data_IF_088907313730
#
_entry.id   IF_088907313730
#
_cell.length_a   1.000
_cell.length_b   1.000
_cell.length_c   1.000
_cell.angle_alpha   90.00
_cell.angle_beta   90.00
_cell.angle_gamma   90.00
#
_symmetry.space_group_name_H-M   'P 1'
#
loop_
_entity.id
_entity.type
_entity.pdbx_description
1 polymer ?
#
# COMPACT_ATOMS: atom_id res chain seq x y z
N UNK A 1 -43.63 21.32 11.52
CA UNK A 1 -43.07 20.90 10.75
C UNK A 1 -42.21 20.32 11.57
N UNK A 2 -41.70 19.26 11.48
CA UNK A 2 -40.53 18.08 12.23
C UNK A 2 -39.73 18.51 12.80
N UNK A 3 -38.83 18.31 14.09
CA UNK A 3 -37.85 18.51 14.64
C UNK A 3 -37.15 17.19 14.98
N UNK A 4 -36.65 16.81 13.34
CA UNK A 4 -36.36 15.16 13.72
C UNK A 4 -34.82 15.11 13.16
N UNK A 5 -33.67 16.62 13.49
CA UNK A 5 -32.73 17.03 13.02
C UNK A 5 -31.31 16.28 14.47
N UNK A 6 -32.19 16.28 15.34
CA UNK A 6 -31.31 15.12 16.63
C UNK A 6 -30.71 13.98 16.20
N UNK A 7 -31.21 12.98 15.82
CA UNK A 7 -31.17 11.35 15.32
C UNK A 7 -30.59 11.20 13.94
N UNK A 8 -30.82 12.01 12.98
CA UNK A 8 -29.79 12.32 11.96
C UNK A 8 -28.36 12.26 11.77
N UNK A 9 -28.41 13.41 13.26
CA UNK A 9 -27.05 14.38 12.82
C UNK A 9 -26.33 13.08 13.69
N UNK A 10 -26.72 12.38 14.75
CA UNK A 10 -25.95 11.48 15.28
C UNK A 10 -25.95 10.09 14.69
N UNK A 11 -26.78 9.74 13.99
CA UNK A 11 -26.59 8.74 13.02
C UNK A 11 -25.61 8.62 11.80
N UNK A 12 -24.95 9.91 11.37
CA UNK A 12 -24.35 10.17 10.41
C UNK A 12 -23.54 10.41 11.05
N UNK A 13 -23.05 11.25 12.03
CA UNK A 13 -22.00 11.16 13.02
C UNK A 13 -21.40 9.68 13.32
N UNK A 14 -21.84 8.78 14.08
CA UNK A 14 -22.09 7.11 14.06
C UNK A 14 -21.55 6.98 12.51
N UNK A 15 -22.13 6.91 11.51
CA UNK A 15 -21.69 6.04 9.60
C UNK A 15 -20.22 6.66 9.70
N UNK A 16 -20.19 7.98 9.85
CA UNK A 16 -18.36 9.00 9.62
C UNK A 16 -17.55 8.08 10.61
N UNK A 17 -17.96 7.93 12.14
CA UNK A 17 -16.96 7.11 13.07
C UNK A 17 -16.40 5.81 12.18
N UNK A 18 -17.62 5.14 12.28
CA UNK A 18 -18.07 3.73 11.49
C UNK A 18 -16.91 3.59 9.96
N UNK A 19 -16.83 4.29 9.71
CA UNK A 19 -16.73 4.20 7.97
C UNK A 19 -14.63 4.77 8.34
N UNK A 20 -14.32 5.51 9.34
CA UNK A 20 -12.91 6.12 9.55
C UNK A 20 -12.41 4.55 10.70
N UNK A 21 -13.31 4.24 11.37
CA UNK A 21 -12.29 2.95 11.68
C UNK A 21 -12.88 1.59 10.93
N UNK A 22 -13.35 1.56 10.33
CA UNK A 22 -13.54 0.57 8.80
C UNK A 22 -11.77 0.61 8.39
N UNK A 23 -12.09 1.90 7.88
CA UNK A 23 -10.74 1.88 6.84
C UNK A 23 -9.28 1.89 7.91
N UNK A 24 -9.37 2.07 9.27
CA UNK A 24 -8.51 2.49 9.81
C UNK A 24 -8.00 0.63 10.05
N UNK A 25 -8.98 -0.12 10.20
CA UNK A 25 -8.97 -1.59 10.66
C UNK A 25 -8.51 -2.63 9.28
N UNK A 26 -9.11 -1.88 7.84
CA UNK A 26 -8.44 -2.49 6.91
C UNK A 26 -7.37 -2.34 6.36
N UNK A 27 -6.30 -0.85 6.70
CA UNK A 27 -5.45 -0.38 6.31
C UNK A 27 -4.27 -1.21 7.50
N UNK A 28 -4.43 -1.56 9.08
CA UNK A 28 -4.00 -2.15 9.89
C UNK A 28 -4.04 -3.59 9.22
N UNK A 29 -5.00 -4.73 8.88
CA UNK A 29 -5.02 -5.64 8.10
C UNK A 29 -4.06 -5.92 7.05
N UNK A 30 -4.04 -4.88 6.24
CA UNK A 30 -3.05 -4.83 5.05
C UNK A 30 -1.99 -4.59 5.46
N UNK A 31 -1.41 -3.82 6.31
CA UNK A 31 0.25 -3.40 6.84
C UNK A 31 0.34 -5.13 7.18
N UNK A 32 -0.32 -5.96 8.33
CA UNK A 32 0.04 -6.78 9.00
C UNK A 32 -0.14 -7.97 7.90
N UNK A 33 -1.27 -8.44 6.85
CA UNK A 33 -0.48 -8.94 5.56
C UNK A 33 0.86 -9.31 5.04
N UNK A 34 0.64 -7.84 4.09
CA UNK A 34 2.26 -7.65 3.70
C UNK A 34 3.04 -7.42 4.46
N UNK A 35 3.20 -7.53 5.36
CA UNK A 35 4.86 -7.42 6.47
C UNK A 35 4.57 -9.31 6.90
N UNK A 36 3.72 -10.36 6.61
CA UNK A 36 3.39 -11.78 6.46
C UNK A 36 3.99 -11.86 5.55
N UNK A 37 4.08 -11.95 4.19
CA UNK A 37 4.31 -12.04 3.14
C UNK A 37 5.93 -11.71 3.16
N UNK A 38 6.03 -10.56 3.40
CA UNK A 38 7.63 -10.27 3.40
C UNK A 38 8.34 -11.01 3.90
N UNK A 39 8.15 -11.34 5.29
CA UNK A 39 8.78 -12.27 6.71
C UNK A 39 9.19 -13.85 5.99
N UNK A 40 7.77 -13.87 5.00
CA UNK A 40 7.82 -15.32 4.68
C UNK A 40 8.87 -15.31 3.76
N UNK A 41 8.66 -14.91 2.78
CA UNK A 41 9.76 -14.60 1.14
C UNK A 41 11.40 -14.73 2.07
N UNK A 42 11.38 -13.66 3.29
CA UNK A 42 12.64 -13.30 3.95
C UNK A 42 12.97 -15.04 4.21
N UNK A 43 12.52 -15.53 4.83
CA UNK A 43 12.93 -16.98 5.38
C UNK A 43 12.92 -17.99 4.39
N UNK A 44 12.11 -17.96 3.42
CA UNK A 44 12.48 -18.91 2.28
C UNK A 44 14.04 -18.73 1.31
N UNK A 45 14.06 -17.15 1.15
CA UNK A 45 15.08 -17.27 0.46
C UNK A 45 16.14 -17.78 1.45
N UNK A 46 16.99 -16.57 2.82
CA UNK A 46 17.51 -17.46 3.44
C UNK A 46 17.40 -18.80 3.77
N UNK A 47 16.35 -19.85 3.43
CA UNK A 47 16.18 -21.63 3.77
C UNK A 47 17.20 -21.77 2.01
N UNK A 48 17.19 -21.21 1.01
CA UNK A 48 17.68 -21.54 -0.32
C UNK A 48 19.18 -20.67 -0.02
N UNK A 49 19.47 -19.77 0.41
CA UNK A 49 21.05 -20.01 0.78
C UNK A 49 21.57 -20.53 1.17
N UNK A 50 21.32 -21.11 2.43
CA UNK A 50 21.38 -22.33 3.48
C UNK A 50 21.47 -23.44 2.58
N UNK A 51 20.62 -23.53 1.97
CA UNK A 51 20.31 -25.14 1.35
C UNK A 51 21.62 -25.28 -0.08
N UNK A 52 22.17 -24.67 -0.52
CA UNK A 52 22.86 -24.38 -1.54
C UNK A 52 24.56 -25.60 -1.96
N UNK A 53 23.60 -26.29 -1.28
CA UNK A 53 24.93 -27.48 -1.10
C UNK A 53 24.40 -28.80 -0.96
N UNK A 54 23.01 -29.34 -1.33
CA UNK A 54 22.65 -30.38 -1.44
C UNK A 54 21.50 -31.18 -1.73
N UNK A 55 20.57 -30.09 -2.58
CA UNK A 55 19.15 -30.96 -3.59
C UNK A 55 19.23 -29.28 -4.23
N UNK A 56 19.28 -29.79 -5.76
CA UNK A 56 18.97 -28.51 -6.77
C UNK A 56 16.91 -28.82 -6.95
N UNK A 57 16.40 -29.70 -6.52
CA UNK A 57 14.66 -29.86 -6.28
C UNK A 57 14.79 -29.10 -5.37
N UNK A 58 15.04 -28.91 -4.53
CA UNK A 58 14.47 -27.83 -3.55
C UNK A 58 14.81 -26.10 -3.52
N UNK A 59 16.50 -25.79 -4.29
CA UNK A 59 16.30 -24.48 -4.89
C UNK A 59 14.92 -24.34 -6.10
N UNK A 60 14.96 -25.47 -6.85
CA UNK A 60 13.84 -25.19 -7.69
C UNK A 60 12.43 -24.54 -7.25
N UNK A 61 11.98 -25.73 -6.28
CA UNK A 61 10.71 -25.81 -5.86
C UNK A 61 10.81 -24.25 -4.69
N UNK A 62 11.68 -23.92 -3.90
CA UNK A 62 11.97 -23.04 -3.22
C UNK A 62 11.22 -21.65 -3.94
N UNK A 63 12.03 -21.55 -5.21
CA UNK A 63 12.02 -19.90 -6.07
C UNK A 63 10.51 -20.32 -6.81
N UNK A 64 10.19 -21.14 -7.19
CA UNK A 64 8.96 -21.43 -7.62
C UNK A 64 7.87 -20.87 -6.72
N UNK A 65 7.67 -21.13 -5.07
CA UNK A 65 7.07 -20.97 -4.55
C UNK A 65 7.23 -19.44 -4.26
N UNK A 66 8.59 -18.91 -3.95
CA UNK A 66 9.12 -17.83 -3.88
C UNK A 66 8.42 -16.50 -5.20
N UNK A 67 8.31 -17.18 -5.93
CA UNK A 67 7.87 -16.49 -7.03
C UNK A 67 6.05 -16.48 -6.87
N UNK A 68 5.52 -17.60 -6.88
CA UNK A 68 4.28 -17.35 -6.30
C UNK A 68 3.36 -16.56 -5.41
N UNK A 69 4.11 -16.51 -4.45
CA UNK A 69 3.96 -15.99 -3.36
C UNK A 69 4.25 -14.64 -3.26
N UNK A 70 5.09 -14.13 -4.03
CA UNK A 70 5.75 -12.73 -4.78
C UNK A 70 4.10 -12.46 -5.58
N UNK A 71 3.61 -13.07 -5.92
CA UNK A 71 2.14 -12.60 -7.60
C UNK A 71 1.15 -12.34 -6.59
N UNK A 72 0.74 -13.15 -5.65
CA UNK A 72 -0.23 -13.31 -4.37
C UNK A 72 0.04 -12.20 -3.60
N UNK A 73 1.25 -11.44 -3.26
CA UNK A 73 1.37 -10.40 -2.33
C UNK A 73 1.23 -9.31 -3.12
N UNK A 74 1.32 -9.14 -4.35
CA UNK A 74 1.40 -8.22 -5.90
C UNK A 74 -0.44 -8.29 -5.87
N UNK A 75 -0.70 -8.84 -6.20
CA UNK A 75 -2.29 -8.57 -6.18
C UNK A 75 -3.37 -8.76 -5.00
N UNK A 76 -2.49 -8.64 -3.79
CA UNK A 76 -3.39 -8.46 -2.09
C UNK A 76 -3.52 -7.05 -2.70
N UNK A 77 -2.30 -6.38 -2.53
CA UNK A 77 -2.03 -5.20 -2.55
C UNK A 77 -2.68 -3.95 -3.33
N UNK A 78 -2.73 -4.61 -4.60
CA UNK A 78 -3.16 -3.78 -5.63
C UNK A 78 -5.16 -3.97 -5.22
N UNK A 79 -5.51 -4.91 -4.79
CA UNK A 79 -7.39 -5.36 -4.55
C UNK A 79 -7.00 -4.83 -3.28
N UNK A 80 -6.73 -4.15 -2.25
CA UNK A 80 -6.86 -3.19 -1.20
C UNK A 80 -6.44 -1.84 -1.89
N UNK A 81 -5.74 -1.66 -3.08
CA UNK A 81 -5.84 -0.14 -3.30
C UNK A 81 -6.70 -0.18 -4.48
N UNK A 82 -7.73 -0.81 -4.66
CA UNK A 82 -8.87 -0.63 -5.33
C UNK A 82 -9.79 0.23 -4.43
N UNK A 83 -10.19 -0.87 -3.23
CA UNK A 83 -10.62 -0.62 -2.51
C UNK A 83 -10.78 0.55 -1.99
N UNK A 84 -9.60 1.04 -1.09
CA UNK A 84 -9.22 1.99 -0.87
C UNK A 84 -9.62 3.39 -1.69
N UNK A 85 -9.82 3.31 -3.05
CA UNK A 85 -9.98 4.15 -4.29
C UNK A 85 -11.89 3.75 -4.09
N UNK A 86 -12.32 3.57 -3.92
CA UNK A 86 -13.79 3.06 -4.21
C UNK A 86 -14.23 3.46 -2.72
N UNK A 87 -13.61 3.41 -1.51
CA UNK A 87 -14.35 4.27 -0.22
C UNK A 87 -13.98 5.53 -0.50
N UNK A 88 -12.48 5.66 -0.72
CA UNK A 88 -12.30 7.62 -0.87
C UNK A 88 -13.39 8.00 -1.98
N UNK A 89 -13.65 7.38 -3.21
CA UNK A 89 -14.66 7.98 -3.81
C UNK A 89 -16.23 8.00 -3.56
N UNK A 90 -16.56 7.12 -2.81
CA UNK A 90 -17.78 6.09 -2.15
C UNK A 90 -18.13 7.73 -1.05
N UNK A 91 -16.78 7.90 0.01
CA UNK A 91 -16.89 9.76 0.88
C UNK A 91 -17.09 10.58 0.41
N UNK A 92 -16.28 11.45 -1.27
CA UNK A 92 -16.87 12.46 -1.46
C UNK A 92 -18.17 12.10 -2.14
N UNK A 93 -18.78 11.12 -2.55
CA UNK A 93 -19.90 11.07 -2.75
C UNK A 93 -21.24 11.36 -1.99
N UNK A 94 -21.08 11.08 -0.96
CA UNK A 94 -21.79 10.99 -0.07
C UNK A 94 -21.67 12.10 0.76
N UNK A 95 -20.33 12.99 0.41
CA UNK A 95 -20.49 14.55 1.01
C UNK A 95 -21.22 15.31 0.43
N UNK A 96 -20.58 15.03 -0.95
CA UNK A 96 -21.37 15.85 -1.81
C UNK A 96 -23.28 15.90 -1.68
N UNK A 97 -23.53 14.76 -1.19
CA UNK A 97 -24.96 14.77 -1.13
C UNK A 97 -25.40 15.19 0.12
N UNK A 98 -24.55 15.31 1.26
CA UNK A 98 -24.67 15.73 2.43
C UNK A 98 -24.70 17.37 1.85
N UNK A 99 -23.84 18.01 1.44
CA UNK A 99 -23.46 19.22 1.05
C UNK A 99 -25.06 19.75 0.38
N UNK A 100 -25.35 18.98 -0.98
CA UNK A 100 -26.61 19.46 -1.13
C UNK A 100 -28.02 20.00 0.00
N UNK A 101 -28.00 19.09 0.88
CA UNK A 101 -28.81 19.16 1.65
C UNK A 101 -28.87 19.96 3.12
N UNK A 102 -27.59 20.55 2.93
CA UNK A 102 -27.07 21.58 3.77
C UNK A 102 -27.10 22.72 3.57
N UNK A 103 -28.40 23.45 2.54
CA UNK A 103 -28.42 24.57 1.76
C UNK A 103 -28.21 25.73 2.23
N UNK A 104 -28.46 25.80 3.84
CA UNK A 104 -28.56 27.42 4.54
C UNK A 104 -27.60 27.56 6.05
N UNK A 105 -26.70 27.01 6.29
CA UNK A 105 -26.29 27.13 7.03
C UNK A 105 -24.52 26.49 6.78
N UNK A 106 -23.74 27.88 6.62
CA UNK A 106 -22.53 28.03 6.55
C UNK A 106 -21.11 27.29 7.03
N UNK A 107 -21.65 27.17 8.44
CA UNK A 107 -20.67 26.89 9.16
C UNK A 107 -20.70 25.62 9.23
N UNK A 108 -21.80 25.00 8.84
CA UNK A 108 -21.95 23.47 9.27
C UNK A 108 -21.31 23.16 7.55
N UNK A 109 -21.43 23.18 6.75
CA UNK A 109 -20.73 23.07 5.63
C UNK A 109 -19.35 23.15 5.59
N UNK A 110 -18.32 23.75 6.08
CA UNK A 110 -17.24 23.79 6.98
C UNK A 110 -16.67 22.77 7.31
N UNK A 111 -17.74 21.90 8.46
CA UNK A 111 -17.80 21.18 9.45
C UNK A 111 -17.24 19.51 8.48
N UNK A 112 -18.27 19.74 7.51
CA UNK A 112 -18.25 18.25 6.54
C UNK A 112 -17.40 18.55 5.42
N UNK A 113 -16.63 19.61 4.95
CA UNK A 113 -15.48 19.77 3.77
C UNK A 113 -14.13 19.07 4.46
N UNK A 114 -13.94 18.19 5.23
CA UNK A 114 -12.84 17.57 5.36
C UNK A 114 -12.32 16.65 4.13
N UNK A 115 -12.96 15.82 3.46
CA UNK A 115 -12.16 15.23 2.81
C UNK A 115 -12.73 15.87 0.98
N UNK A 116 -13.87 16.86 0.64
CA UNK A 116 -13.92 17.34 -0.49
C UNK A 116 -12.32 18.58 -0.42
N UNK A 117 -12.05 18.90 0.23
CA UNK A 117 -11.38 20.18 0.31
C UNK A 117 -9.82 19.43 -0.91
N UNK A 118 -9.91 19.78 -1.89
CA UNK A 118 -9.23 20.02 -3.62
C UNK A 118 -7.97 19.38 -2.99
N UNK A 119 -7.29 18.31 -3.51
CA UNK A 119 -5.81 17.98 -3.54
C UNK A 119 -5.08 18.96 -3.58
N UNK A 120 -4.86 20.11 -4.09
CA UNK A 120 -4.21 21.22 -4.38
C UNK A 120 -4.11 21.96 -3.15
N UNK A 121 -5.55 21.97 -2.38
CA UNK A 121 -5.54 22.92 -1.35
C UNK A 121 -4.90 22.24 -0.07
N UNK A 122 -5.07 21.03 -0.07
CA UNK A 122 -4.15 20.45 0.89
C UNK A 122 -2.61 20.00 1.05
N UNK A 123 -2.29 20.31 -0.43
CA UNK A 123 -1.11 19.91 -0.11
C UNK A 123 -0.56 21.35 -0.44
N UNK A 124 -1.04 22.43 -0.53
CA UNK A 124 -0.71 23.83 -0.44
C UNK A 124 -0.30 23.96 1.38
N UNK A 125 -1.86 23.33 2.29
CA UNK A 125 -1.59 23.57 3.73
C UNK A 125 -0.13 22.90 4.41
N UNK A 126 -0.01 21.41 3.51
CA UNK A 126 1.45 20.41 4.18
C UNK A 126 1.88 21.02 3.91
N UNK A 127 2.72 21.82 2.87
CA UNK A 127 4.01 22.03 2.05
C UNK A 127 4.46 23.22 2.85
N UNK A 128 3.00 24.22 3.62
CA UNK A 128 3.20 25.27 4.40
C UNK A 128 3.77 25.14 5.90
N UNK A 129 3.34 24.26 6.53
CA UNK A 129 3.44 23.56 7.78
C UNK A 129 5.18 22.91 7.40
N UNK A 130 5.55 22.05 6.99
CA UNK A 130 6.74 21.36 6.37
C UNK A 130 7.84 22.73 6.47
N UNK A 131 7.82 23.73 5.78
CA UNK A 131 8.09 24.75 5.90
C UNK A 131 8.08 25.24 6.94
N UNK A 132 7.11 25.63 7.48
CA UNK A 132 7.53 26.22 9.39
C UNK A 132 7.94 25.36 10.09
N UNK A 133 7.76 24.39 10.31
CA UNK A 133 8.70 23.52 10.76
C UNK A 133 9.78 23.38 9.96
N UNK A 134 10.71 23.72 9.37
CA UNK A 134 12.14 23.32 9.53
C UNK A 134 13.10 22.09 8.74
N UNK A 135 11.74 21.71 8.10
CA UNK A 135 11.78 19.87 7.81
C UNK A 135 12.88 20.10 6.73
N UNK A 136 14.23 19.08 6.97
CA UNK A 136 15.25 19.02 5.71
C UNK A 136 14.41 19.21 4.18
N UNK A 137 15.31 19.33 3.00
CA UNK A 137 14.78 19.37 2.00
C UNK A 137 14.93 17.87 1.53
N UNK A 138 14.85 17.07 1.79
CA UNK A 138 14.82 15.24 1.40
C UNK A 138 13.50 15.24 1.63
N UNK A 139 13.70 15.30 3.31
CA UNK A 139 12.28 15.02 4.41
C UNK A 139 10.85 15.65 3.42
N UNK A 140 11.01 16.93 3.23
CA UNK A 140 10.24 17.74 2.63
C UNK A 140 9.59 17.37 1.85
N UNK A 141 10.76 16.87 0.55
CA UNK A 141 10.81 16.03 -0.56
C UNK A 141 9.75 14.87 -0.88
N UNK A 142 10.19 13.91 0.29
CA UNK A 142 9.52 12.33 0.28
C UNK A 142 7.91 12.68 0.84
N UNK A 143 7.88 13.84 1.59
CA UNK A 143 6.74 13.81 2.69
C UNK A 143 5.74 14.34 1.13
N UNK A 144 6.13 15.17 0.50
CA UNK A 144 5.45 15.81 -0.84
C UNK A 144 4.76 14.91 -1.89
N UNK A 145 5.80 13.81 -1.75
CA UNK A 145 5.90 12.79 -3.20
C UNK A 145 4.78 11.78 -2.94
N UNK A 146 3.73 12.14 -1.60
CA UNK A 146 3.17 11.01 -0.84
C UNK A 146 3.04 9.71 -1.17
N UNK A 147 4.40 8.90 -0.81
CA UNK A 147 4.67 8.13 -0.77
C UNK A 147 2.85 6.90 -0.06
N UNK A 148 2.36 6.34 -1.05
CA UNK A 148 0.70 5.45 -0.50
C UNK A 148 1.59 4.50 0.21
N UNK A 149 0.99 4.16 1.30
CA UNK A 149 1.23 2.82 2.18
C UNK A 149 0.48 1.44 1.50
N UNK A 150 -0.21 2.18 0.71
CA UNK A 150 -0.76 1.02 -0.64
C UNK A 150 -0.30 0.81 -1.66
N UNK A 151 0.96 1.45 -2.34
CA UNK A 151 1.51 1.29 -3.33
C UNK A 151 3.10 0.88 -3.01
N UNK A 152 3.60 1.17 -1.88
CA UNK A 152 4.75 0.23 -1.74
C UNK A 152 4.64 -1.30 -1.33
N UNK A 153 4.01 -1.72 -0.82
CA UNK A 153 3.52 -2.88 -0.86
C UNK A 153 3.29 -3.55 -2.18
N UNK A 154 2.95 -2.94 -2.92
CA UNK A 154 2.85 -3.72 -5.02
C UNK A 154 4.18 -3.60 -5.59
N UNK A 155 5.11 -2.43 -4.98
CA UNK A 155 6.51 -2.28 -5.94
C UNK A 155 7.14 -3.53 -4.91
N UNK A 156 7.28 -3.83 -3.53
CA UNK A 156 7.81 -4.86 -2.78
C UNK A 156 7.56 -6.11 -3.84
N UNK A 157 6.48 -6.54 -3.79
CA UNK A 157 5.92 -7.57 -4.38
C UNK A 157 6.58 -7.69 -6.01
N UNK A 158 6.20 -7.03 -6.91
CA UNK A 158 6.97 -7.03 -7.69
C UNK A 158 8.41 -7.24 -8.32
N UNK A 159 9.26 -6.12 -7.05
CA UNK A 159 10.79 -6.60 -7.23
C UNK A 159 10.89 -7.74 -6.67
N UNK A 160 10.20 -8.47 -5.96
CA UNK A 160 10.22 -9.89 -5.21
C UNK A 160 9.92 -10.92 -6.58
N UNK A 161 9.45 -10.53 -7.21
CA UNK A 161 8.77 -11.41 -8.28
C UNK A 161 9.93 -11.10 -9.51
N UNK A 162 10.14 -10.47 -9.42
CA UNK A 162 11.65 -10.33 -10.83
C UNK A 162 12.55 -11.29 -10.06
N UNK A 163 12.92 -11.36 -8.95
CA UNK A 163 13.89 -11.68 -8.15
C UNK A 163 13.54 -12.92 -8.57
N UNK A 164 12.90 -13.91 -7.62
CA UNK A 164 12.28 -15.42 -7.75
C UNK A 164 12.19 -15.94 -9.24
N UNK A 165 11.50 -15.10 -10.34
CA UNK A 165 11.89 -15.11 -11.73
C UNK A 165 13.19 -15.42 -12.22
N UNK A 166 14.11 -14.23 -12.01
CA UNK A 166 16.23 -14.74 -12.28
C UNK A 166 16.41 -15.70 -11.49
N UNK A 167 15.80 -15.55 -10.05
CA UNK A 167 16.57 -17.20 -9.33
C UNK A 167 16.08 -18.72 -9.94
N UNK A 168 14.98 -18.65 -10.69
CA UNK A 168 13.99 -19.63 -10.71
C UNK A 168 14.70 -19.95 -12.82
N UNK A 169 15.19 -19.41 -13.36
CA UNK A 169 16.04 -19.10 -14.49
C UNK A 169 17.21 -19.37 -14.59
N UNK A 170 17.95 -19.29 -13.48
CA UNK A 170 19.43 -19.46 -13.52
C UNK A 170 19.17 -20.63 -13.02
N UNK A 171 18.03 -21.18 -11.95
CA UNK A 171 18.08 -22.70 -11.68
C UNK A 171 17.65 -24.26 -12.49
N UNK A 172 17.62 -23.37 -13.75
CA UNK A 172 16.85 -24.62 -14.99
C UNK A 172 18.07 -24.44 -15.51
N UNK A 173 18.66 -25.51 -16.06
CA UNK A 173 20.03 -25.76 -16.79
C UNK A 173 19.40 -25.25 -18.49
N UNK A 174 18.93 -24.44 -18.91
CA UNK A 174 18.84 -23.92 -20.12
C UNK A 174 20.63 -23.94 -20.76
N UNK A 175 20.53 -24.95 -21.54
CA UNK A 175 22.27 -25.16 -22.03
C UNK A 175 22.12 -24.72 -22.91
N UNK A 176 21.86 -23.26 -23.23
CA UNK A 176 22.52 -22.32 -24.31
C UNK A 176 22.29 -20.88 -23.71
N UNK A 177 21.30 -20.45 -22.66
CA UNK A 177 20.73 -19.23 -22.11
C UNK A 177 21.33 -18.19 -21.29
N UNK A 178 21.60 -18.88 -20.22
CA UNK A 178 22.14 -18.00 -19.17
C UNK A 178 22.90 -18.70 -18.02
N UNK A 179 24.20 -18.76 -19.26
CA UNK A 179 25.48 -18.70 -18.05
C UNK A 179 25.40 -17.07 -17.43
N UNK A 180 25.86 -17.33 -16.01
CA UNK A 180 25.89 -16.24 -14.86
C UNK A 180 26.97 -15.18 -16.01
N UNK A 181 26.88 -14.30 -16.07
CA UNK A 181 28.09 -13.18 -16.67
C UNK A 181 29.03 -13.57 -15.67
N UNK A 182 30.85 -13.63 -16.43
CA UNK A 182 32.06 -13.88 -15.28
C UNK A 182 32.27 -13.11 -14.24
N UNK A 183 31.76 -11.38 -14.51
CA UNK A 183 31.67 -10.24 -13.77
C UNK A 183 31.11 -10.33 -12.29
N UNK A 184 30.06 -11.28 -11.93
CA UNK A 184 29.37 -11.45 -10.94
C UNK A 184 30.08 -12.65 -10.29
N UNK A 185 31.61 -12.02 -9.71
CA UNK A 185 32.10 -12.67 -8.75
C UNK A 185 31.25 -12.42 -7.61
N UNK A 186 30.91 -13.70 -7.11
CA UNK A 186 30.44 -13.54 -5.90
C UNK A 186 31.04 -13.24 -4.29
N UNK A 187 31.31 -12.95 -3.24
CA UNK A 187 32.09 -12.84 -1.74
C UNK A 187 32.83 -13.87 -1.66
N UNK A 188 34.17 -13.53 -2.27
CA UNK A 188 34.88 -14.31 -2.01
C UNK A 188 35.37 -14.28 -0.59
N UNK A 189 35.14 -15.35 -0.22
CA UNK A 189 35.57 -16.14 1.55
C UNK A 189 37.17 -15.80 1.66
#
# INVERSE_FOLDING_TARGET
>A
MANETPKDFEALSQLYKLCIETRNFEISQLINRNSFFMIFQGVLLAGIIQSAGNIAIVSFVGCLCGLLVSLLQTGMACGAKYWQEYWETSTVLAEEEILKNVENDTERQAMYQLFSMSPEAMHEQVRKRLYERKSGFIVSHLILKKYSASKIPIYVGMVFSITWFFLLLATVEFGWCLQVPEFIVGFKG
#
